data_IF_779569420984
#
_entry.id   IF_779569420984
#
_cell.length_a   1.000
_cell.length_b   1.000
_cell.length_c   1.000
_cell.angle_alpha   90.00
_cell.angle_beta   90.00
_cell.angle_gamma   90.00
#
_symmetry.space_group_name_H-M   'P 1'
#
loop_
_entity.id
_entity.type
_entity.pdbx_description
1 polymer ?
#
# COMPACT_ATOMS: atom_id res chain seq x y z
N UNK A 1 5.72 1.26 3.01
CA UNK A 1 6.74 2.30 3.17
C UNK A 1 8.06 1.96 3.19
N UNK A 2 8.85 2.55 3.62
CA UNK A 2 10.60 3.02 4.89
C UNK A 2 10.26 3.46 5.62
N UNK A 3 10.03 3.01 6.87
CA UNK A 3 10.15 4.05 8.17
C UNK A 3 11.63 4.94 8.47
N UNK A 4 11.99 4.98 9.55
CA UNK A 4 13.61 5.77 9.69
C UNK A 4 14.30 4.67 9.93
N UNK A 5 14.16 3.50 10.06
CA UNK A 5 14.72 2.87 9.84
C UNK A 5 15.52 2.12 8.70
N UNK A 6 14.52 2.69 7.71
CA UNK A 6 14.79 2.16 6.39
C UNK A 6 13.87 0.22 6.79
N UNK A 7 13.37 0.20 7.21
CA UNK A 7 12.53 -1.12 7.15
C UNK A 7 11.01 -1.33 6.59
N UNK A 8 10.98 -2.31 6.02
CA UNK A 8 9.40 -1.89 4.88
C UNK A 8 8.28 -2.07 6.40
N UNK A 9 7.44 -0.82 6.34
CA UNK A 9 6.28 -1.15 7.05
C UNK A 9 5.11 -1.23 6.24
N UNK A 10 3.87 -2.10 6.50
CA UNK A 10 2.84 -1.79 5.92
C UNK A 10 2.03 -1.18 6.42
N UNK A 11 1.72 0.17 5.27
CA UNK A 11 0.95 1.48 5.60
C UNK A 11 -0.46 1.50 5.26
N UNK A 12 -1.29 0.53 4.61
CA UNK A 12 -2.12 0.39 4.12
C UNK A 12 -2.98 -1.32 4.57
N UNK A 13 -4.34 -1.64 5.24
CA UNK A 13 -4.60 -3.08 4.81
C UNK A 13 -4.35 -3.20 3.21
N UNK A 14 -4.76 -4.84 3.42
CA UNK A 14 -4.92 -5.20 1.70
C UNK A 14 -6.03 -4.62 1.46
N UNK A 15 -6.69 -4.75 0.18
CA UNK A 15 -8.05 -3.83 -0.31
C UNK A 15 -8.85 -5.42 0.53
N UNK A 16 -8.60 -6.33 -0.01
CA UNK A 16 -9.21 -7.61 0.90
C UNK A 16 -9.44 -7.51 1.97
N UNK A 17 -8.85 -7.35 2.71
CA UNK A 17 -9.00 -6.63 4.04
C UNK A 17 -10.06 -5.76 4.64
N UNK A 18 -10.51 -4.53 3.52
CA UNK A 18 -10.87 -3.31 3.98
C UNK A 18 -12.59 -4.17 3.47
N UNK A 19 -13.19 -4.84 2.50
CA UNK A 19 -13.75 -5.42 2.72
C UNK A 19 -15.04 -4.36 1.32
N UNK A 20 -14.02 -3.36 1.53
CA UNK A 20 -14.88 -2.33 0.01
C UNK A 20 -13.98 -2.19 -0.81
N UNK A 21 -14.03 -2.82 -1.55
CA UNK A 21 -14.17 -2.95 -3.31
C UNK A 21 -15.48 -2.15 -3.64
N UNK A 22 -15.43 -1.46 -4.37
CA UNK A 22 -16.82 -0.73 -5.08
C UNK A 22 -17.57 -1.83 -5.90
N UNK A 23 -17.26 -2.95 -5.74
CA UNK A 23 -18.58 -4.19 -5.53
C UNK A 23 -18.48 -4.94 -4.65
N UNK A 24 -18.04 -4.79 -3.86
CA UNK A 24 -19.06 -5.62 -2.78
C UNK A 24 -17.67 -7.42 -2.37
N UNK A 25 -16.94 -7.91 -3.87
CA UNK A 25 -16.06 -9.06 -3.58
C UNK A 25 -14.58 -8.79 -3.37
N UNK A 26 -13.98 -9.30 -2.47
CA UNK A 26 -12.73 -9.53 -1.88
C UNK A 26 -11.95 -10.06 -2.68
N UNK A 27 -12.23 -10.32 -3.95
CA UNK A 27 -11.76 -10.70 -5.73
C UNK A 27 -12.25 -10.36 -6.36
N UNK A 28 -11.64 -9.46 -7.69
CA UNK A 28 -12.10 -9.69 -8.47
C UNK A 28 -11.29 -10.02 -10.04
N UNK A 29 -12.24 -11.05 -11.09
CA UNK A 29 -11.30 -11.72 -12.22
C UNK A 29 -11.70 -10.91 -12.87
N UNK A 30 -10.53 -10.08 -13.26
CA UNK A 30 -10.01 -9.73 -14.48
C UNK A 30 -9.97 -10.42 -16.03
N UNK A 31 -11.11 -9.89 -16.99
CA UNK A 31 -10.90 -10.76 -17.99
C UNK A 31 -9.56 -10.13 -19.10
N UNK A 32 -9.53 -11.02 -20.08
CA UNK A 32 -8.78 -10.40 -21.06
C UNK A 32 -8.71 -9.18 -21.41
N UNK A 33 -8.07 -8.01 -21.87
CA UNK A 33 -7.87 -6.61 -21.87
C UNK A 33 -8.55 -5.59 -21.42
N UNK A 34 -9.04 -6.48 -19.70
CA UNK A 34 -9.47 -5.51 -18.65
C UNK A 34 -8.23 -5.08 -17.94
N UNK A 35 -8.10 -3.62 -17.50
CA UNK A 35 -7.20 -2.91 -17.07
C UNK A 35 -7.95 -2.69 -15.79
N UNK A 36 -7.06 -2.72 -14.25
CA UNK A 36 -6.91 -2.01 -13.19
C UNK A 36 -6.02 -0.67 -13.27
N UNK A 37 -7.17 -0.01 -12.84
CA UNK A 37 -6.39 1.46 -11.85
C UNK A 37 -6.64 1.72 -11.06
N UNK A 38 -5.13 2.04 -10.39
CA UNK A 38 -4.87 1.75 -9.40
C UNK A 38 -4.78 3.78 -9.15
N UNK A 39 -5.08 4.19 -8.48
CA UNK A 39 -5.00 6.12 -7.81
C UNK A 39 -3.98 6.15 -6.36
N UNK A 40 -2.71 6.39 -6.96
CA UNK A 40 -1.90 6.53 -5.46
C UNK A 40 -2.04 8.15 -5.13
N UNK A 41 -2.39 7.81 -3.30
CA UNK A 41 -2.87 9.17 -3.27
C UNK A 41 -1.29 9.39 -2.67
N UNK A 42 -0.58 10.76 -3.24
CA UNK A 42 1.00 11.06 -2.92
C UNK A 42 0.80 11.85 -0.95
N UNK A 43 1.72 11.70 -0.59
CA UNK A 43 1.71 12.13 0.76
C UNK A 43 2.20 13.52 0.54
N UNK A 44 1.93 14.36 2.22
CA UNK A 44 3.00 15.12 1.84
C UNK A 44 3.36 15.68 3.14
N UNK A 45 4.63 16.38 3.20
CA UNK A 45 5.55 16.04 4.33
C UNK A 45 6.91 16.78 3.88
N UNK A 46 8.06 16.29 4.88
CA UNK A 46 9.27 16.69 4.54
C UNK A 46 10.17 15.48 4.50
N UNK A 47 9.72 14.46 5.18
CA UNK A 47 10.41 13.46 5.40
C UNK A 47 10.88 12.35 4.09
N UNK A 48 11.74 12.78 3.05
CA UNK A 48 11.88 11.51 1.94
C UNK A 48 11.75 10.20 2.55
N UNK A 49 10.82 9.37 1.71
CA UNK A 49 11.49 7.72 1.85
C UNK A 49 10.90 7.11 0.86
N UNK A 50 11.07 5.90 0.98
CA UNK A 50 10.76 4.59 -0.17
C UNK A 50 9.27 4.33 -0.07
N UNK A 51 8.59 4.40 -1.09
CA UNK A 51 7.08 3.74 -1.27
C UNK A 51 6.93 2.40 -1.99
N UNK A 52 6.20 1.59 -2.04
CA UNK A 52 6.13 0.24 -2.72
C UNK A 52 4.62 0.26 -2.73
N UNK A 53 4.15 0.22 -3.77
CA UNK A 53 3.17 0.07 -4.23
C UNK A 53 3.21 -1.50 -4.59
N UNK A 54 2.23 -2.34 -3.77
CA UNK A 54 2.04 -4.47 -4.18
C UNK A 54 0.50 -4.82 -4.47
N UNK A 55 0.41 -5.64 -5.54
CA UNK A 55 -0.28 -6.17 -5.93
C UNK A 55 -0.68 -7.72 -5.72
N UNK A 56 -1.49 -8.00 -5.28
CA UNK A 56 -1.42 -9.76 -4.65
C UNK A 56 -2.28 -10.49 -5.43
N UNK A 57 -2.64 -11.53 -6.13
CA UNK A 57 -3.35 -12.48 -5.97
C UNK A 57 -2.39 -13.82 -5.42
N UNK A 58 -4.05 -14.52 -4.97
CA UNK A 58 -3.65 -15.63 -4.13
C UNK A 58 -2.44 -15.77 -3.66
N UNK A 59 -1.88 -15.08 -2.59
CA UNK A 59 -1.41 -15.26 -1.90
C UNK A 59 0.60 -14.91 -2.77
N UNK A 60 0.03 -14.53 -3.81
CA UNK A 60 1.06 -14.01 -4.89
C UNK A 60 1.53 -12.62 -5.18
N UNK A 61 2.17 -11.84 -5.16
CA UNK A 61 2.99 -10.59 -5.65
C UNK A 61 3.00 -11.23 -7.36
N UNK A 62 2.01 -10.18 -7.45
CA UNK A 62 2.17 -9.95 -9.76
C UNK A 62 2.40 -8.94 -10.09
N UNK A 63 2.53 -8.06 -9.22
CA UNK A 63 2.76 -6.66 -9.21
C UNK A 63 3.29 -6.00 -8.39
N UNK A 64 4.58 -5.52 -8.35
CA UNK A 64 5.49 -4.51 -7.80
C UNK A 64 6.25 -3.34 -8.07
N UNK A 65 6.08 -2.37 -7.87
CA UNK A 65 6.60 -0.68 -7.83
C UNK A 65 6.78 -0.02 -7.03
N UNK A 66 8.15 0.59 -6.30
CA UNK A 66 8.91 1.38 -5.70
C UNK A 66 9.04 2.89 -6.00
N UNK A 67 8.36 3.49 -6.11
CA UNK A 67 8.62 5.22 -6.02
C UNK A 67 9.08 6.02 -4.47
N UNK A 68 9.63 6.97 -4.63
CA UNK A 68 10.17 7.97 -3.52
C UNK A 68 9.02 8.89 -3.54
N UNK A 69 9.07 9.25 -2.11
CA UNK A 69 7.95 10.09 -1.65
C UNK A 69 8.17 10.90 -0.84
N UNK A 70 7.61 12.28 -0.10
CA UNK A 70 7.86 13.33 0.85
C UNK A 70 6.72 12.55 1.69
N UNK A 71 6.34 12.33 2.92
CA UNK A 71 5.66 12.11 4.03
C UNK A 71 6.19 12.95 5.43
N UNK A 72 4.73 13.20 5.77
CA UNK A 72 5.08 13.67 7.82
C UNK A 72 5.48 12.11 8.58
N UNK A 73 6.57 12.90 9.07
CA UNK A 73 7.11 11.46 10.09
C UNK A 73 6.41 11.10 11.07
N UNK A 74 5.48 11.83 11.48
CA UNK A 74 4.31 11.61 12.66
C UNK A 74 2.79 10.03 12.28
N UNK A 75 3.77 10.07 10.85
CA UNK A 75 2.87 8.64 10.35
C UNK A 75 3.33 7.37 10.83
N UNK A 76 4.95 7.92 10.94
CA UNK A 76 5.65 5.98 12.02
C UNK A 76 4.93 6.27 13.45
N UNK A 77 4.81 7.05 13.82
CA UNK A 77 4.06 7.10 15.56
C UNK A 77 2.80 6.47 15.46
N UNK A 78 2.18 6.34 14.47
CA UNK A 78 0.48 5.47 14.65
C UNK A 78 1.03 3.74 14.84
N UNK A 79 2.39 3.54 13.98
CA UNK A 79 2.35 2.01 14.03
C UNK A 79 3.54 1.70 15.05
N UNK A 80 3.94 2.43 15.62
CA UNK A 80 4.84 2.06 16.87
C UNK A 80 3.67 1.32 17.96
N UNK A 81 2.68 1.36 18.03
CA UNK A 81 1.38 0.95 19.06
C UNK A 81 0.74 -0.14 19.11
N UNK A 82 1.12 -0.75 17.70
CA UNK A 82 0.65 -2.01 17.07
C UNK A 82 1.31 -3.46 17.65
N UNK A 83 2.53 -3.25 18.22
CA UNK A 83 3.67 -4.08 18.91
C UNK A 83 4.02 -4.41 20.20
N UNK A 84 2.69 -4.19 21.07
CA UNK A 84 3.06 -4.83 22.43
C UNK A 84 1.75 -5.46 23.25
#
# INVERSE_FOLDING_TARGET
MKNRQGQWIQMENSLSQELFCGTGQPTIYIKPCEMILSKVKHYNGTFKTDCKLVLGRNDRVVYSNVFSEFVDEKIFSFNDTEDL
#
